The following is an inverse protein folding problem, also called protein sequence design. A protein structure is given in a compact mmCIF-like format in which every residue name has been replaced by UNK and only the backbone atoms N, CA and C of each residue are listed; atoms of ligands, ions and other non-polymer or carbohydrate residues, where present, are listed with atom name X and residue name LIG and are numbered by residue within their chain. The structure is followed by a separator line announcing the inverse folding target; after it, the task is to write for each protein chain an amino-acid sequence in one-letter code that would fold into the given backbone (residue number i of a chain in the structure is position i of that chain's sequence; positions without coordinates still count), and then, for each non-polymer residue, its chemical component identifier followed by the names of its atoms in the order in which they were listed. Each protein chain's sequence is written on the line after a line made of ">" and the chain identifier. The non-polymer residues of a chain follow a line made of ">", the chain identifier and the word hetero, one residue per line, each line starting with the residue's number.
data_IF_203452991343
#
_entry.id   IF_203452991343
#
_cell.length_a   1.000
_cell.length_b   1.000
_cell.length_c   1.000
_cell.angle_alpha   90.00
_cell.angle_beta   90.00
_cell.angle_gamma   90.00
#
_symmetry.space_group_name_H-M   'P 1'
#
loop_
_entity.id
_entity.type
_entity.pdbx_description
1 polymer ?
#
# COMPACT_ATOMS: atom_id res chain seq x y z
N UNK A 1 -4.32 17.32 -7.23
CA UNK A 1 -4.19 15.63 -7.18
C UNK A 1 -3.75 15.19 -8.74
N UNK A 2 -3.66 14.00 -8.97
CA UNK A 2 -3.95 13.69 -9.77
C UNK A 2 -4.64 13.01 -10.52
N UNK A 3 -5.47 13.11 -12.28
CA UNK A 3 -6.26 12.48 -12.75
C UNK A 3 -6.43 10.92 -12.77
N UNK A 4 -5.19 10.05 -12.62
CA UNK A 4 -4.89 8.55 -12.51
C UNK A 4 -3.92 7.99 -11.60
N UNK A 5 -3.66 6.73 -11.65
CA UNK A 5 -2.37 5.83 -11.21
C UNK A 5 -1.43 5.54 -12.37
N UNK A 6 -0.73 6.45 -12.56
CA UNK A 6 0.34 5.98 -13.11
C UNK A 6 1.37 4.68 -12.98
N UNK A 7 1.72 3.98 -13.42
CA UNK A 7 2.44 2.46 -13.27
C UNK A 7 4.04 2.32 -14.11
N UNK A 8 4.96 2.71 -13.70
CA UNK A 8 6.35 2.97 -13.90
C UNK A 8 6.27 0.91 -13.81
N UNK A 9 7.49 0.96 -14.96
CA UNK A 9 7.66 -0.55 -15.41
C UNK A 9 9.65 -0.19 -15.14
N UNK A 10 10.27 -1.23 -14.65
CA UNK A 10 11.48 -1.34 -13.80
C UNK A 10 11.95 -1.88 -15.30
N UNK A 11 13.51 -1.29 -15.02
CA UNK A 11 14.47 -2.70 -16.03
C UNK A 11 14.45 -4.33 -16.13
N UNK A 12 13.63 -4.52 -14.56
CA UNK A 12 13.95 -5.77 -14.39
C UNK A 12 12.35 -6.37 -15.20
N UNK A 13 11.95 -5.50 -15.38
CA UNK A 13 10.26 -5.59 -15.83
C UNK A 13 9.30 -5.76 -14.84
N UNK A 14 9.51 -5.76 -13.66
CA UNK A 14 8.59 -5.18 -12.10
C UNK A 14 7.56 -3.88 -12.67
N UNK A 15 6.10 -4.15 -12.59
CA UNK A 15 5.32 -3.12 -12.61
C UNK A 15 5.05 -2.74 -11.38
N UNK A 16 5.66 -1.00 -10.82
CA UNK A 16 5.55 -0.72 -9.69
C UNK A 16 3.97 0.76 -10.04
N UNK A 17 3.21 0.78 -9.08
CA UNK A 17 2.39 1.54 -8.41
C UNK A 17 2.85 2.41 -7.36
N UNK A 18 2.46 3.54 -7.09
CA UNK A 18 2.61 4.72 -6.33
C UNK A 18 1.57 4.66 -5.34
N UNK A 19 0.85 4.50 -4.04
CA UNK A 19 -0.44 5.98 -3.68
C UNK A 19 0.68 6.38 -2.25
N UNK A 20 0.19 7.45 -2.42
CA UNK A 20 0.70 8.74 -1.45
C UNK A 20 -0.12 8.49 -0.08
N UNK A 21 0.30 8.25 1.23
CA UNK A 21 -0.17 8.99 2.21
C UNK A 21 -1.76 8.26 2.15
N UNK A 22 -2.58 9.33 2.07
CA UNK A 22 -4.13 9.24 2.48
C UNK A 22 -4.46 8.53 1.24
N UNK A 23 -3.68 7.88 0.00
CA UNK A 23 -4.80 7.37 -1.08
C UNK A 23 -4.87 6.34 -1.27
N UNK A 24 -3.93 5.38 -0.01
CA UNK A 24 -3.64 3.84 0.73
C UNK A 24 -5.46 3.79 1.45
N UNK A 25 -5.86 4.71 1.85
CA UNK A 25 -7.46 4.33 2.42
C UNK A 25 -8.19 4.29 1.64
N UNK A 26 -8.29 4.80 0.12
CA UNK A 26 -9.41 3.85 -0.92
C UNK A 26 -8.99 2.93 -1.70
N UNK A 27 -9.89 1.60 -1.11
CA UNK A 27 -9.99 0.74 -1.99
C UNK A 27 -9.50 0.42 -3.42
N UNK A 28 -10.44 1.44 -4.01
CA UNK A 28 -10.39 1.87 -5.25
C UNK A 28 -9.39 1.77 -6.31
N UNK A 29 -8.07 2.83 -5.46
CA UNK A 29 -7.03 3.30 -5.59
C UNK A 29 -6.23 2.01 -5.60
N UNK A 30 -6.14 1.13 -4.81
CA UNK A 30 -5.13 -0.27 -5.24
C UNK A 30 -5.76 -1.35 -5.94
N UNK A 31 -7.33 -1.05 -6.35
CA UNK A 31 -8.06 -2.13 -7.19
C UNK A 31 -7.68 -1.76 -8.26
N UNK A 32 -7.30 -0.28 -9.01
CA UNK A 32 -7.20 0.24 -9.96
C UNK A 32 -6.07 -0.26 -10.34
N UNK A 33 -4.79 -0.29 -9.91
CA UNK A 33 -3.66 -0.43 -9.95
C UNK A 33 -3.52 -2.02 -10.19
N UNK A 34 -3.97 -2.71 -9.13
CA UNK A 34 -4.05 -4.35 -9.34
C UNK A 34 -4.54 -4.73 -11.37
N UNK A 35 -5.47 -4.37 -11.56
CA UNK A 35 -6.23 -4.52 -12.54
C UNK A 35 -5.82 -4.39 -13.74
N UNK A 36 -4.66 -3.12 -13.33
CA UNK A 36 -3.56 -2.59 -14.28
C UNK A 36 -2.52 -3.33 -14.82
N UNK A 37 -2.40 -4.51 -13.37
CA UNK A 37 -1.71 -5.29 -13.40
C UNK A 37 -0.08 -5.09 -12.80
N UNK A 38 0.23 -4.34 -11.87
CA UNK A 38 0.90 -4.03 -10.61
C UNK A 38 1.33 -5.06 -10.29
N UNK A 39 3.08 -5.09 -9.67
CA UNK A 39 3.56 -6.34 -8.83
C UNK A 39 3.33 -6.07 -7.41
N UNK A 40 3.81 -4.39 -7.45
CA UNK A 40 4.49 -3.56 -6.28
C UNK A 40 3.72 -2.60 -5.76
N UNK A 41 3.26 -1.83 -4.97
CA UNK A 41 2.88 -0.51 -4.42
C UNK A 41 3.45 -0.02 -3.63
N UNK A 42 4.42 1.18 -3.97
CA UNK A 42 5.14 1.74 -2.76
C UNK A 42 4.11 3.13 -1.89
N UNK A 43 4.06 3.05 -0.73
CA UNK A 43 3.04 4.36 -0.18
C UNK A 43 4.06 4.75 0.61
N UNK A 44 4.38 6.02 0.02
CA UNK A 44 5.29 6.77 1.17
C UNK A 44 4.06 7.58 2.17
N UNK A 45 4.12 8.23 3.30
CA UNK A 45 3.29 7.96 4.11
C UNK A 45 4.02 8.88 5.60
N UNK A 46 3.59 9.67 5.77
CA UNK A 46 3.58 10.42 7.10
C UNK A 46 2.38 10.22 8.37
N UNK A 47 2.16 9.02 8.98
CA UNK A 47 0.95 8.94 9.56
C UNK A 47 1.38 8.72 10.78
N UNK A 48 0.62 9.13 11.96
CA UNK A 48 0.62 9.49 13.09
C UNK A 48 -0.71 9.26 13.89
N UNK A 49 -0.84 9.16 15.07
CA UNK A 49 -2.26 9.22 16.35
C UNK A 49 -2.68 7.96 15.90
N UNK A 50 -4.27 8.17 16.34
CA UNK A 50 -4.86 6.73 16.55
C UNK A 50 -4.90 5.55 15.32
N UNK A 51 -4.28 5.63 13.96
CA UNK A 51 -4.45 4.93 12.69
C UNK A 51 -3.10 3.86 13.41
N UNK A 52 -2.38 4.17 14.00
CA UNK A 52 -0.90 3.34 14.49
C UNK A 52 -1.60 1.96 14.11
N UNK A 53 -2.41 1.17 15.50
CA UNK A 53 -3.01 0.23 15.43
C UNK A 53 -3.25 -0.46 14.20
N UNK A 54 -3.86 0.34 13.28
CA UNK A 54 -4.87 -0.30 12.30
C UNK A 54 -3.75 -0.07 10.37
N UNK A 55 -2.70 0.83 10.99
CA UNK A 55 -1.38 0.40 9.28
C UNK A 55 -1.31 -0.50 9.01
N UNK A 56 -0.51 -1.00 9.27
CA UNK A 56 0.29 -2.45 8.90
C UNK A 56 -0.73 -2.84 8.79
N UNK A 57 -2.26 -3.59 9.69
CA UNK A 57 -3.20 -4.48 8.88
C UNK A 57 -3.92 -3.76 7.97
N UNK A 58 -3.78 -2.73 7.41
CA UNK A 58 -4.35 -1.95 6.47
C UNK A 58 -3.98 -2.42 5.04
N UNK A 59 -2.23 -2.34 5.40
CA UNK A 59 -1.79 -2.80 4.17
C UNK A 59 -1.27 -3.99 3.86
N UNK A 60 -1.52 -4.85 4.96
CA UNK A 60 -1.73 -6.59 4.81
C UNK A 60 -2.92 -6.90 3.77
N UNK A 61 -4.01 -6.55 4.27
CA UNK A 61 -5.43 -6.46 3.52
C UNK A 61 -5.41 -6.45 1.99
N UNK A 62 -4.61 -5.11 2.31
CA UNK A 62 -4.44 -4.67 0.43
C UNK A 62 -3.65 -5.46 -0.18
N UNK A 63 -2.02 -5.73 0.60
CA UNK A 63 -1.37 -6.92 -0.89
C UNK A 63 -2.36 -8.25 -0.45
N UNK A 64 -2.91 -8.91 -0.05
CA UNK A 64 -3.92 -10.15 -0.21
C UNK A 64 -5.20 -9.60 -0.92
N UNK A 65 -5.85 -8.75 -0.73
CA UNK A 65 -7.02 -8.50 -1.90
C UNK A 65 -6.29 -8.09 -3.43
N UNK A 66 -5.24 -7.91 -3.58
CA UNK A 66 -5.22 -7.52 -5.13
C UNK A 66 -3.67 -8.53 -5.54
N UNK A 67 -3.21 -9.40 -4.78
CA UNK A 67 -2.53 -10.06 -4.97
C UNK A 67 -1.25 -9.69 -5.58
N UNK A 68 -0.71 -8.46 -4.74
CA UNK A 68 0.77 -7.68 -4.98
C UNK A 68 1.41 -7.40 -3.67
N UNK A 69 2.61 -7.16 -3.99
CA UNK A 69 3.67 -6.74 -2.97
C UNK A 69 3.19 -5.49 -2.24
N UNK A 70 3.80 -4.96 -1.02
CA UNK A 70 3.14 -3.75 -0.61
C UNK A 70 4.65 -3.20 0.12
N UNK A 71 5.20 -2.52 -0.22
CA UNK A 71 5.82 -1.22 0.64
C UNK A 71 5.49 -0.22 0.81
N UNK A 72 5.12 -0.54 2.69
CA UNK A 72 4.82 0.77 3.30
C UNK A 72 6.17 1.57 3.85
N UNK A 73 6.36 2.69 3.43
CA UNK A 73 7.24 3.41 4.25
C UNK A 73 6.58 4.82 5.00
N UNK A 74 6.56 4.70 6.22
CA UNK A 74 5.91 5.95 6.98
C UNK A 74 7.41 6.69 7.76
N UNK A 75 7.05 7.77 8.01
CA UNK A 75 7.71 8.99 8.97
C UNK A 75 7.64 8.51 9.84
N UNK A 76 9.11 8.45 10.97
CA UNK A 76 9.47 8.02 12.41
C UNK A 76 9.78 9.03 13.16
N UNK A 77 9.65 9.37 13.91
CA UNK A 77 10.06 10.25 15.08
C UNK A 77 8.91 11.57 15.01
N UNK A 78 9.65 12.42 15.85
CA UNK A 78 9.05 13.71 16.30
C UNK A 78 8.96 14.67 15.34
N UNK A 79 7.87 15.56 15.37
CA UNK A 79 8.13 16.95 14.39
C UNK A 79 7.10 18.04 14.86
N UNK A 80 7.70 18.97 14.53
CA UNK A 80 6.25 20.22 15.16
C UNK A 80 6.55 21.28 13.64
N UNK A 81 5.37 20.92 13.26
CA UNK A 81 5.42 21.76 12.10
C UNK A 81 5.14 23.37 12.51
N UNK A 82 5.87 24.42 11.52
CA UNK A 82 5.86 25.50 11.86
C UNK A 82 3.80 26.22 12.34
N UNK A 83 4.12 27.15 13.17
CA UNK A 83 3.05 27.50 13.58
C UNK A 83 1.99 26.66 14.80
N UNK A 84 2.60 25.57 14.68
CA UNK A 84 1.65 24.53 15.47
C UNK A 84 2.07 24.48 16.91
N UNK A 85 1.34 24.45 17.81
CA UNK A 85 1.82 24.23 19.37
C UNK A 85 1.85 22.87 19.51
N UNK A 86 1.44 21.63 18.79
CA UNK A 86 1.32 20.54 19.03
C UNK A 86 3.06 19.67 18.59
N UNK A 87 3.26 18.77 19.03
CA UNK A 87 4.37 18.11 18.70
C UNK A 87 3.77 16.51 18.27
N UNK A 88 4.03 16.16 16.76
CA UNK A 88 3.04 15.06 16.29
C UNK A 88 4.57 14.13 16.17
N UNK A 89 3.50 12.64 16.63
CA UNK A 89 4.80 11.34 16.57
C UNK A 89 4.60 11.12 15.61
N UNK A 90 5.13 10.72 14.74
CA UNK A 90 5.18 10.06 13.40
C UNK A 90 5.83 8.42 14.23
N UNK A 91 5.03 7.38 13.87
CA UNK A 91 5.20 6.22 14.54
C UNK A 91 6.15 5.41 14.21
N UNK A 92 6.57 5.82 12.83
CA UNK A 92 7.37 4.65 11.89
C UNK A 92 6.84 3.77 11.23
N UNK A 93 7.01 2.29 11.78
CA UNK A 93 6.25 0.63 11.56
C UNK A 93 6.72 0.78 9.85
N UNK A 94 7.51 1.27 8.96
CA UNK A 94 7.71 1.10 7.37
C UNK A 94 7.53 -0.41 7.66
N UNK A 95 6.79 -1.26 5.83
CA UNK A 95 6.82 -2.27 5.93
C UNK A 95 7.00 -2.70 4.80
N UNK A 96 7.12 -4.21 4.79
CA UNK A 96 7.51 -5.07 3.41
C UNK A 96 6.30 -5.99 3.49
N UNK A 97 5.56 -6.35 2.76
CA UNK A 97 4.73 -7.12 2.76
C UNK A 97 4.78 -8.30 1.30
N UNK A 98 4.20 -9.25 1.94
CA UNK A 98 4.27 -10.19 0.72
C UNK A 98 2.53 -10.61 -0.28
N UNK A 99 2.56 -11.35 -1.21
CA UNK A 99 1.23 -11.15 -2.15
C UNK A 99 0.08 -12.18 -1.35
N UNK A 100 0.76 -12.58 -0.14
CA UNK A 100 -0.25 -13.49 0.89
C UNK A 100 -0.72 -12.52 1.77
N UNK A 101 -0.56 -11.16 2.33
CA UNK A 101 -0.36 -10.16 3.36
C UNK A 101 0.47 -10.61 4.32
N UNK A 102 1.31 -11.19 4.10
CA UNK A 102 2.46 -11.59 5.07
C UNK A 102 3.82 -10.60 5.35
N UNK A 103 3.97 -10.12 6.56
CA UNK A 103 5.09 -9.64 6.57
C UNK A 103 6.19 -9.84 6.51
N UNK A 104 7.20 -9.31 5.56
CA UNK A 104 8.18 -10.05 5.16
C UNK A 104 9.00 -9.49 6.34
N UNK A 105 9.33 -7.79 6.24
CA UNK A 105 9.70 -7.26 7.36
C UNK A 105 8.87 -5.73 7.88
N UNK A 106 9.55 -5.46 9.38
CA UNK A 106 9.03 -3.71 9.98
C UNK A 106 9.60 -3.52 10.43
N UNK A 107 10.41 -2.33 10.53
CA UNK A 107 10.58 -1.44 11.00
C UNK A 107 10.03 -0.90 12.40
N UNK A 108 11.12 -0.63 13.45
CA UNK A 108 10.38 -0.05 14.46
C UNK A 108 9.67 1.33 14.38
N UNK A 109 9.88 1.61 15.44
CA UNK A 109 9.31 3.33 15.63
C UNK A 109 10.54 4.57 16.18
N UNK A 110 11.39 3.84 15.29
CA UNK A 110 12.61 4.76 15.57
C UNK A 110 12.93 5.49 14.05
N UNK A 111 13.59 6.68 14.20
CA UNK A 111 14.20 7.08 12.78
C UNK A 111 15.47 6.77 12.15
N UNK A 112 15.42 6.57 10.84
CA UNK A 112 16.80 6.00 10.48
C UNK A 112 16.39 4.69 10.13
N UNK A 113 15.90 3.58 10.48
CA UNK A 113 15.83 2.32 10.21
C UNK A 113 15.75 2.14 8.71
N UNK A 114 15.94 0.95 8.07
CA UNK A 114 16.24 0.67 6.90
C UNK A 114 15.89 -0.67 6.63
N UNK A 115 14.88 -1.25 6.23
CA UNK A 115 14.40 -2.86 6.17
C UNK A 115 14.65 -3.14 4.53
N UNK A 116 14.93 -5.09 4.36
CA UNK A 116 15.13 -5.50 3.38
C UNK A 116 14.33 -6.80 3.19
N UNK A 117 13.95 -7.21 1.75
CA UNK A 117 13.98 -8.23 2.01
C UNK A 117 13.66 -8.87 0.13
N UNK A 118 13.80 -10.10 0.11
CA UNK A 118 14.05 -10.58 -0.78
C UNK A 118 12.51 -11.14 -1.42
N UNK A 119 11.78 -10.57 -2.55
CA UNK A 119 10.52 -10.29 -3.55
C UNK A 119 10.82 -10.92 -5.33
N UNK A 120 9.46 -11.95 -5.30
CA UNK A 120 9.98 -12.87 -6.39
C UNK A 120 8.62 -12.85 -6.87
N UNK A 121 8.64 -13.20 -8.68
CA UNK A 121 7.37 -13.37 -9.24
C UNK A 121 6.35 -14.00 -8.96
N UNK A 122 7.15 -15.43 -8.56
CA UNK A 122 6.60 -16.29 -8.24
C UNK A 122 5.52 -16.32 -7.26
N UNK A 123 5.84 -15.53 -6.36
CA UNK A 123 4.56 -15.72 -5.17
C UNK A 123 3.66 -14.51 -5.65
N UNK A 124 3.46 -13.92 -6.58
CA UNK A 124 2.59 -13.07 -6.97
C UNK A 124 1.57 -14.22 -7.49
N UNK A 125 2.15 -15.24 -8.39
CA UNK A 125 1.62 -15.98 -9.19
C UNK A 125 1.11 -17.63 -8.29
N UNK A 126 1.39 -17.31 -7.28
CA UNK A 126 1.34 -18.45 -6.36
C UNK A 126 0.08 -18.36 -5.60
N UNK A 127 0.12 -16.60 -4.74
CA UNK A 127 -1.10 -16.23 -4.73
C UNK A 127 -2.70 -16.23 -5.09
N UNK A 128 -2.19 -15.79 -6.56
CA UNK A 128 -3.11 -15.76 -7.66
C UNK A 128 -4.15 -17.21 -7.83
N UNK A 129 -3.16 -18.02 -7.78
CA UNK A 129 -3.65 -19.73 -7.67
C UNK A 129 -4.23 -19.78 -6.98
N UNK A 130 -3.92 -19.53 -5.14
CA UNK A 130 -4.81 -20.35 -4.50
C UNK A 130 -5.83 -19.34 -4.10
N UNK A 131 -5.71 -18.27 -4.44
CA UNK A 131 -7.08 -16.78 -4.11
C UNK A 131 -6.90 -15.69 -4.94
N UNK A 132 -7.90 -16.02 -6.24
CA UNK A 132 -7.48 -14.83 -7.19
C UNK A 132 -9.07 -13.86 -7.31
N UNK A 133 -8.92 -12.98 -6.35
CA UNK A 133 -9.96 -11.73 -5.76
C UNK A 133 -9.91 -11.07 -7.45
N UNK A 134 -9.52 -11.25 -8.17
CA UNK A 134 -9.30 -10.30 -9.27
C UNK A 134 -10.35 -11.05 -10.34
N UNK A 135 -10.00 -12.46 -10.43
CA UNK A 135 -11.35 -13.00 -11.41
C UNK A 135 -12.42 -13.27 -10.84
N UNK A 136 -12.89 -13.34 -9.43
CA UNK A 136 -13.78 -13.62 -8.89
C UNK A 136 -14.52 -11.77 -8.70
N UNK A 137 -14.58 -11.51 -9.51
CA UNK A 137 -15.05 -9.80 -9.16
C UNK A 137 -16.08 -9.97 -10.28
N UNK A 138 -17.19 -9.09 -9.67
CA UNK A 138 -18.62 -9.54 -10.36
C UNK A 138 -19.10 -7.45 -10.47
N UNK A 139 -18.24 -7.07 -11.79
CA UNK A 139 -17.61 -5.37 -12.01
C UNK A 139 -19.40 -4.87 -12.31
N UNK A 140 -20.21 -5.96 -13.10
CA UNK A 140 -21.86 -5.40 -13.05
C UNK A 140 -22.66 -5.07 -12.06
N UNK A 141 -22.30 -5.69 -11.14
CA UNK A 141 -23.17 -4.99 -9.75
C UNK A 141 -22.45 -4.01 -8.91
N UNK A 142 -21.57 -3.28 -9.54
CA UNK A 142 -20.53 -2.18 -8.55
C UNK A 142 -20.82 -0.83 -9.41
N UNK A 143 -22.71 -0.73 -9.68
CA UNK A 143 -22.86 0.62 -10.19
C UNK A 143 -22.59 1.87 -9.53
N UNK A 144 -22.87 1.69 -8.15
CA UNK A 144 -23.03 2.67 -7.28
C UNK A 144 -21.35 3.20 -6.73
N UNK A 145 -19.97 2.35 -7.28
CA UNK A 145 -19.10 3.27 -7.38
C UNK A 145 -18.47 3.83 -9.10
N UNK A 146 -20.15 3.86 -9.83
CA UNK A 146 -19.67 4.80 -10.99
C UNK A 146 -20.51 6.06 -10.82
N UNK A 147 -20.43 7.58 -10.34
CA UNK A 147 -20.86 8.67 -10.91
C UNK A 147 -22.08 9.11 -9.75
N UNK A 148 -21.85 8.49 -8.23
CA UNK A 148 -22.07 9.73 -7.19
C UNK A 148 -20.91 11.01 -7.19
N UNK A 149 -22.04 12.11 -7.44
CA UNK A 149 -21.13 13.29 -7.23
C UNK A 149 -21.21 13.87 -5.42
N UNK A 150 -19.96 13.78 -5.02
CA UNK A 150 -19.53 13.93 -3.79
C UNK A 150 -20.22 15.29 -3.61
#
# INVERSE_FOLDING_TARGET
>A
GGNSFPIFTLDNGWRVGILICFDRSFPEAWRSLSLQGVDLVCVPTATYGYRKSLYTAELQVRALENNLYVVGVNKAGKERLEGEKVERVNFGLSCIIDPFGELLETAGEQPWEAICAEIAPEQIKRSKSRTNFLAERKPNTYHSLQGLPV
#
